data_IF_825553652970
#
_entry.id   IF_825553652970
#
_cell.length_a   1.000
_cell.length_b   1.000
_cell.length_c   1.000
_cell.angle_alpha   90.00
_cell.angle_beta   90.00
_cell.angle_gamma   90.00
#
_symmetry.space_group_name_H-M   'P 1'
#
loop_
_entity.id
_entity.type
_entity.pdbx_description
1 polymer ?
#
# COMPACT_ATOMS: atom_id res chain seq x y z
N UNK A 1 39.73 15.23 -21.02
CA UNK A 1 41.05 13.44 -20.54
C UNK A 1 40.32 13.10 -19.27
N UNK A 2 39.60 12.23 -19.42
CA UNK A 2 39.13 10.89 -18.24
C UNK A 2 38.20 11.45 -17.25
N UNK A 3 36.65 10.89 -18.16
CA UNK A 3 35.70 10.36 -17.22
C UNK A 3 36.39 9.36 -16.86
N UNK A 4 35.80 8.96 -15.39
CA UNK A 4 35.84 7.87 -14.70
C UNK A 4 34.37 6.97 -13.87
N UNK A 5 34.34 6.24 -14.48
CA UNK A 5 33.48 5.48 -14.40
C UNK A 5 33.13 4.60 -13.77
N UNK A 6 31.81 4.64 -12.61
CA UNK A 6 31.35 2.73 -12.51
C UNK A 6 32.07 1.52 -11.81
N UNK A 7 31.50 1.34 -10.59
CA UNK A 7 31.32 0.02 -10.43
C UNK A 7 30.88 -0.35 -9.39
N UNK A 8 29.06 -0.90 -9.69
CA UNK A 8 28.79 -2.02 -8.77
C UNK A 8 28.00 -2.95 -9.01
N UNK A 9 28.39 -4.27 -9.24
CA UNK A 9 27.55 -5.58 -9.96
C UNK A 9 26.62 -5.48 -9.90
N UNK A 10 25.72 -5.66 -11.30
CA UNK A 10 24.88 -6.80 -11.51
C UNK A 10 24.48 -7.82 -11.24
N UNK A 11 23.49 -8.52 -10.83
CA UNK A 11 23.77 -10.06 -10.74
C UNK A 11 23.43 -10.46 -12.35
N UNK A 12 23.79 -11.90 -12.95
CA UNK A 12 23.84 -12.22 -13.99
C UNK A 12 22.04 -12.96 -14.21
N UNK A 13 21.32 -13.01 -15.16
CA UNK A 13 20.65 -13.56 -16.22
C UNK A 13 21.24 -14.39 -17.13
N UNK A 14 21.77 -16.01 -16.39
CA UNK A 14 21.98 -16.60 -17.58
C UNK A 14 20.86 -17.11 -18.92
N UNK A 15 21.36 -16.10 -20.25
CA UNK A 15 20.41 -17.01 -21.37
C UNK A 15 21.78 -17.79 -21.92
N UNK A 16 21.22 -19.41 -22.02
CA UNK A 16 21.93 -20.01 -23.00
C UNK A 16 20.80 -20.48 -24.02
N UNK A 17 21.35 -20.01 -25.83
CA UNK A 17 21.02 -20.65 -26.51
C UNK A 17 22.54 -20.47 -27.66
N UNK A 18 22.75 -21.67 -28.37
CA UNK A 18 22.62 -21.56 -29.70
C UNK A 18 22.10 -22.58 -30.90
N UNK A 19 21.74 -22.70 -31.74
CA UNK A 19 21.35 -23.42 -32.58
C UNK A 19 20.53 -23.77 -34.17
N UNK A 20 20.37 -22.78 -35.18
CA UNK A 20 20.57 -23.09 -36.44
C UNK A 20 19.22 -23.75 -37.09
N UNK A 21 18.62 -22.83 -37.72
CA UNK A 21 18.27 -22.65 -39.38
C UNK A 21 17.02 -24.06 -39.60
N UNK A 22 15.72 -22.92 -39.86
CA UNK A 22 15.16 -23.70 -41.39
C UNK A 22 13.70 -23.87 -41.29
N UNK A 23 12.86 -23.41 -41.83
CA UNK A 23 11.75 -23.84 -42.14
C UNK A 23 10.32 -24.12 -41.44
N UNK A 24 9.25 -23.31 -42.17
CA UNK A 24 7.83 -23.03 -42.30
C UNK A 24 6.72 -24.07 -41.74
N UNK A 25 5.58 -24.00 -40.96
CA UNK A 25 4.67 -24.09 -41.04
C UNK A 25 4.08 -26.01 -40.86
N UNK A 26 3.97 -26.11 -39.48
CA UNK A 26 2.81 -27.23 -39.34
C UNK A 26 1.63 -26.84 -38.00
N UNK A 27 0.43 -26.83 -38.58
CA UNK A 27 -0.56 -26.94 -37.91
C UNK A 27 -1.18 -28.05 -37.34
N UNK A 28 -0.84 -28.94 -36.02
CA UNK A 28 -1.62 -29.81 -35.18
C UNK A 28 -2.22 -29.25 -33.90
N UNK A 29 -3.35 -29.51 -33.72
CA UNK A 29 -4.03 -29.15 -32.97
C UNK A 29 -3.87 -30.86 -31.91
N UNK A 30 -3.78 -30.54 -30.88
CA UNK A 30 -3.50 -31.50 -29.54
C UNK A 30 -4.26 -31.05 -28.01
N UNK A 31 -5.33 -31.57 -28.39
CA UNK A 31 -6.76 -31.42 -27.41
C UNK A 31 -5.65 -31.89 -26.16
N UNK A 32 -5.46 -31.14 -25.26
CA UNK A 32 -4.89 -31.96 -24.01
C UNK A 32 -5.45 -30.63 -22.76
N UNK A 33 -6.65 -30.88 -22.00
CA UNK A 33 -7.64 -30.51 -21.46
C UNK A 33 -7.01 -30.49 -19.96
N UNK A 34 -5.67 -30.18 -20.05
CA UNK A 34 -5.13 -29.76 -18.26
C UNK A 34 -6.16 -28.66 -18.10
N UNK A 35 -7.42 -28.97 -17.54
CA UNK A 35 -7.76 -28.52 -16.61
C UNK A 35 -6.69 -28.51 -14.95
N UNK A 36 -6.03 -27.53 -15.47
CA UNK A 36 -5.47 -26.71 -13.98
C UNK A 36 -6.80 -26.08 -13.07
N UNK A 37 -7.02 -27.25 -11.86
CA UNK A 37 -8.16 -27.66 -11.15
C UNK A 37 -7.25 -25.97 -10.50
N UNK A 38 -8.27 -24.65 -10.90
CA UNK A 38 -8.34 -23.80 -10.20
C UNK A 38 -8.58 -23.75 -8.34
N UNK A 39 -7.59 -24.23 -7.49
CA UNK A 39 -7.36 -24.32 -6.18
C UNK A 39 -8.95 -23.31 -5.81
N UNK A 40 -9.43 -23.14 -5.46
CA UNK A 40 -10.54 -22.58 -4.82
C UNK A 40 -10.02 -21.33 -4.66
N UNK A 41 -10.42 -20.29 -5.77
CA UNK A 41 -10.25 -18.69 -4.90
C UNK A 41 -11.05 -18.47 -3.77
N UNK A 42 -10.14 -18.27 -3.11
CA UNK A 42 -10.32 -17.49 -1.85
C UNK A 42 -11.69 -15.64 -1.50
N UNK A 43 -12.31 -16.31 -0.78
CA UNK A 43 -12.86 -14.80 -0.43
C UNK A 43 -12.25 -13.80 -1.28
N UNK A 44 -12.69 -12.07 -1.78
CA UNK A 44 -12.00 -11.40 -2.22
C UNK A 44 -11.08 -10.58 -0.99
N UNK A 45 -10.01 -10.33 -0.92
CA UNK A 45 -9.26 -9.77 0.31
C UNK A 45 -10.45 -8.12 -0.32
N UNK A 46 -10.84 -7.97 1.49
CA UNK A 46 -11.32 -6.55 1.58
C UNK A 46 -10.04 -5.65 1.78
N UNK A 47 -10.03 -4.09 1.37
CA UNK A 47 -9.07 -3.29 1.32
C UNK A 47 -9.72 -2.28 1.75
N UNK A 48 -8.80 -2.35 3.17
CA UNK A 48 -10.05 -0.74 3.60
C UNK A 48 -8.45 0.49 3.83
N UNK A 49 -8.46 1.93 3.18
CA UNK A 49 -7.31 2.74 3.16
C UNK A 49 -7.77 3.60 4.26
N UNK A 50 -6.89 3.80 5.55
CA UNK A 50 -7.04 5.36 6.36
C UNK A 50 -5.60 5.82 6.17
N UNK A 51 -6.62 7.17 6.46
CA UNK A 51 -5.19 8.13 6.73
C UNK A 51 -5.41 8.76 8.05
N UNK A 52 -3.83 8.03 8.52
CA UNK A 52 -4.22 8.79 10.05
C UNK A 52 -3.70 10.67 10.25
N UNK A 53 -4.14 11.09 11.04
CA UNK A 53 -4.37 12.82 10.95
C UNK A 53 -4.06 12.92 12.80
N UNK A 54 -2.52 13.25 12.48
CA UNK A 54 -1.78 13.40 14.02
C UNK A 54 -2.08 15.43 14.83
N UNK A 55 -2.39 15.76 15.69
CA UNK A 55 -2.57 17.24 15.31
C UNK A 55 -1.01 18.05 15.81
N UNK A 56 -0.58 19.19 15.51
CA UNK A 56 0.05 19.13 15.38
C UNK A 56 0.87 19.80 16.79
N UNK A 57 0.80 19.61 17.69
CA UNK A 57 0.57 19.64 19.30
C UNK A 57 1.85 18.28 19.16
N UNK A 58 1.15 17.29 18.80
CA UNK A 58 1.00 15.45 18.97
C UNK A 58 2.76 15.60 18.40
N UNK A 59 2.49 15.93 17.01
CA UNK A 59 3.58 15.99 16.50
C UNK A 59 5.02 16.83 16.87
N UNK A 60 4.32 17.73 17.50
CA UNK A 60 5.30 18.27 17.95
C UNK A 60 6.66 17.99 19.16
N UNK A 61 5.24 17.02 19.93
CA UNK A 61 5.81 16.44 21.26
C UNK A 61 6.61 15.04 21.37
N UNK A 62 6.36 14.42 19.81
CA UNK A 62 6.54 13.06 19.56
C UNK A 62 8.50 13.73 19.11
N UNK A 63 8.02 14.63 18.27
CA UNK A 63 9.61 15.00 17.40
C UNK A 63 10.63 15.13 18.64
N UNK A 64 10.18 16.19 19.63
CA UNK A 64 10.92 16.50 20.96
C UNK A 64 11.29 15.67 21.30
N UNK A 65 10.45 14.68 22.19
CA UNK A 65 11.25 13.04 22.64
C UNK A 65 11.60 12.34 21.86
N UNK A 66 11.51 12.36 20.43
CA UNK A 66 12.72 11.33 19.62
C UNK A 66 13.59 11.61 19.22
N UNK A 67 14.11 13.19 19.16
CA UNK A 67 15.37 13.59 19.55
C UNK A 67 15.99 13.82 20.41
N UNK A 68 15.65 14.14 21.70
CA UNK A 68 16.00 13.86 23.19
C UNK A 68 16.32 12.31 23.36
N UNK A 69 15.88 11.40 22.91
CA UNK A 69 16.12 9.90 23.29
C UNK A 69 17.04 9.63 22.16
N UNK A 70 17.64 10.02 21.44
CA UNK A 70 18.63 9.54 20.25
C UNK A 70 19.86 10.19 20.71
N UNK A 71 20.59 9.67 20.91
CA UNK A 71 22.03 9.99 21.50
C UNK A 71 22.88 10.85 20.36
N UNK A 72 22.31 12.30 19.17
CA UNK A 72 22.85 12.46 18.02
C UNK A 72 24.23 13.44 18.74
N UNK A 73 24.92 12.98 18.07
CA UNK A 73 26.39 14.30 18.10
C UNK A 73 25.94 15.09 17.78
N UNK A 74 25.73 16.27 19.07
CA UNK A 74 26.03 17.62 18.62
C UNK A 74 25.47 18.20 18.05
N UNK A 75 24.62 18.20 16.75
CA UNK A 75 24.51 19.33 15.66
C UNK A 75 22.96 19.45 15.21
N UNK A 76 21.91 18.49 15.70
CA UNK A 76 21.16 18.90 15.31
C UNK A 76 20.00 20.35 15.64
N UNK A 77 20.23 21.28 14.84
CA UNK A 77 20.09 22.72 15.16
C UNK A 77 18.39 23.09 14.91
N UNK A 78 17.92 23.91 15.41
CA UNK A 78 16.50 24.59 15.19
C UNK A 78 16.00 24.68 14.16
N UNK A 79 16.99 24.89 13.09
CA UNK A 79 16.40 24.95 11.52
C UNK A 79 15.98 23.70 10.90
N UNK A 80 16.81 22.72 11.55
CA UNK A 80 16.48 21.26 10.88
C UNK A 80 15.31 20.53 12.05
N UNK A 81 14.94 20.81 12.95
CA UNK A 81 13.63 21.09 13.62
C UNK A 81 12.36 21.20 12.89
N UNK A 82 12.30 22.78 12.27
CA UNK A 82 11.29 23.56 11.67
C UNK A 82 11.14 22.97 10.21
N UNK A 83 12.17 22.85 9.60
CA UNK A 83 12.06 21.94 8.23
C UNK A 83 11.15 19.96 8.68
N UNK A 84 11.99 19.98 9.41
CA UNK A 84 10.76 18.30 9.68
C UNK A 84 9.88 18.45 9.92
N UNK A 85 9.55 19.75 10.83
CA UNK A 85 8.10 19.92 10.74
C UNK A 85 7.05 20.29 9.83
N UNK A 86 7.84 21.37 8.95
CA UNK A 86 7.06 21.27 7.97
C UNK A 86 6.54 20.16 6.64
N UNK A 87 7.63 19.40 6.90
CA UNK A 87 7.60 18.23 5.98
C UNK A 87 6.38 17.41 6.54
N UNK A 88 6.39 17.11 7.63
CA UNK A 88 5.14 16.46 8.62
C UNK A 88 4.49 17.02 7.83
N UNK A 89 3.92 18.47 8.18
CA UNK A 89 3.16 18.74 7.73
C UNK A 89 2.34 18.60 6.32
N UNK A 90 3.70 19.09 5.52
CA UNK A 90 3.43 19.14 4.09
C UNK A 90 2.64 17.19 3.60
N UNK A 91 3.36 15.97 4.19
CA UNK A 91 2.97 14.88 3.95
C UNK A 91 1.71 14.89 4.39
N UNK A 92 1.12 15.31 5.74
CA UNK A 92 -0.19 14.82 6.31
C UNK A 92 -1.11 15.75 5.59
N UNK A 93 -0.86 16.47 4.81
CA UNK A 93 -2.04 17.74 3.82
C UNK A 93 -2.18 17.41 2.70
N UNK A 94 -1.04 16.03 2.73
CA UNK A 94 -1.02 15.42 1.06
C UNK A 94 -2.02 14.35 1.25
N UNK A 95 -1.27 13.71 2.07
CA UNK A 95 -2.78 12.53 2.46
C UNK A 95 -3.95 13.07 3.17
N UNK A 96 -4.43 13.88 3.66
CA UNK A 96 -5.29 14.14 4.15
C UNK A 96 -6.17 14.85 3.06
N UNK A 97 -5.45 15.18 1.75
CA UNK A 97 -6.17 15.74 0.95
C UNK A 97 -7.22 14.63 0.01
N UNK A 98 -6.57 13.83 0.03
CA UNK A 98 -7.65 12.70 -0.62
C UNK A 98 -9.24 12.03 0.30
N UNK A 99 -9.25 12.74 1.52
CA UNK A 99 -10.58 13.05 2.27
C UNK A 99 -11.51 13.33 0.78
N UNK A 100 -11.50 14.39 -0.47
CA UNK A 100 -12.34 14.55 -1.06
C UNK A 100 -12.27 13.61 -2.03
N UNK A 101 -11.46 12.47 -2.49
CA UNK A 101 -11.42 11.25 -2.93
C UNK A 101 -12.84 9.95 -2.01
N UNK A 102 -12.91 10.51 -1.07
CA UNK A 102 -13.28 9.67 -0.63
C UNK A 102 -12.67 8.88 0.58
N UNK A 103 -11.56 8.97 0.82
CA UNK A 103 -10.84 8.64 1.94
C UNK A 103 -10.87 8.85 3.49
N UNK A 104 -11.16 8.04 4.26
CA UNK A 104 -11.63 8.43 5.64
C UNK A 104 -10.04 9.11 6.42
N UNK A 105 -10.27 9.42 6.63
CA UNK A 105 -9.22 10.31 7.96
C UNK A 105 -9.56 10.02 9.43
N UNK A 106 -8.67 9.23 10.00
CA UNK A 106 -8.89 9.03 11.14
C UNK A 106 -7.99 10.20 12.46
N UNK A 107 -8.69 10.95 12.84
CA UNK A 107 -7.92 11.79 13.65
C UNK A 107 -7.31 10.95 15.19
N UNK A 108 -5.81 11.41 15.31
CA UNK A 108 -5.38 10.82 16.05
C UNK A 108 -4.57 12.28 17.23
N UNK A 109 -5.04 11.96 18.80
CA UNK A 109 -3.73 12.69 19.55
C UNK A 109 -3.62 11.66 20.72
N UNK A 110 -2.19 11.95 21.61
CA UNK A 110 -2.05 11.30 22.59
C UNK A 110 -3.46 11.36 23.70
N UNK A 111 -4.01 12.03 23.61
CA UNK A 111 -5.29 12.50 24.93
C UNK A 111 -6.50 11.70 24.39
N UNK A 112 -6.61 11.04 23.29
CA UNK A 112 -7.83 10.60 22.44
C UNK A 112 -7.97 9.53 21.46
N UNK A 113 -6.44 8.73 21.89
CA UNK A 113 -6.48 7.28 21.47
C UNK A 113 -7.21 6.54 21.39
N UNK A 114 -6.99 5.95 22.91
CA UNK A 114 -8.51 4.98 23.27
C UNK A 114 -8.91 5.38 22.62
N UNK A 115 -10.02 6.67 22.03
CA UNK A 115 -11.47 6.65 21.52
C UNK A 115 -11.09 6.98 20.45
N UNK A 116 -9.81 6.98 19.56
CA UNK A 116 -9.93 6.64 18.23
C UNK A 116 -9.20 5.44 17.79
N UNK A 117 -8.73 4.44 18.80
CA UNK A 117 -8.83 3.14 18.84
C UNK A 117 -10.79 2.23 18.45
N UNK A 118 -11.52 2.97 19.72
CA UNK A 118 -12.90 2.18 19.75
C UNK A 118 -13.42 2.84 18.37
N UNK A 119 -13.54 4.15 17.99
CA UNK A 119 -13.85 4.29 16.86
C UNK A 119 -13.32 3.20 15.42
N UNK A 120 -12.04 3.42 15.47
CA UNK A 120 -11.61 2.38 14.13
C UNK A 120 -12.12 1.24 14.27
N UNK A 121 -11.90 0.55 15.45
CA UNK A 121 -12.54 -0.73 15.76
C UNK A 121 -14.16 -0.99 14.82
N UNK A 122 -14.95 0.11 15.30
CA UNK A 122 -16.39 0.02 14.74
C UNK A 122 -16.05 0.11 13.17
N UNK A 123 -15.71 1.28 13.08
CA UNK A 123 -15.39 1.26 11.85
C UNK A 123 -14.71 -0.11 10.50
N UNK A 124 -13.89 -0.68 11.08
CA UNK A 124 -13.20 -1.72 10.01
C UNK A 124 -14.31 -2.68 10.13
N UNK A 125 -15.32 -2.95 11.28
CA UNK A 125 -16.60 -3.76 11.23
C UNK A 125 -17.77 -3.33 10.57
N UNK A 126 -17.57 -2.37 10.23
CA UNK A 126 -18.92 -2.14 9.12
C UNK A 126 -18.41 -1.76 7.57
N UNK A 127 -16.79 -1.79 7.37
CA UNK A 127 -16.35 -2.24 6.27
C UNK A 127 -16.23 -4.02 5.68
N UNK A 128 -16.29 -4.50 6.94
CA UNK A 128 -16.38 -6.10 6.67
C UNK A 128 -17.63 -6.49 6.14
N UNK A 129 -18.71 -5.91 7.26
CA UNK A 129 -20.20 -6.15 7.12
C UNK A 129 -20.71 -6.07 5.43
N UNK A 130 -20.12 -4.25 4.66
CA UNK A 130 -20.49 -4.39 3.51
C UNK A 130 -19.52 -5.03 2.36
N UNK A 131 -18.54 -5.63 2.52
CA UNK A 131 -17.93 -5.88 1.78
C UNK A 131 -18.27 -7.59 1.68
N UNK A 132 -18.87 -8.19 2.77
CA UNK A 132 -19.24 -9.23 2.89
C UNK A 132 -20.97 -9.50 2.05
N UNK A 133 -21.48 -8.41 2.06
CA UNK A 133 -22.56 -8.06 1.68
C UNK A 133 -22.83 -7.69 -0.11
N UNK A 134 -21.74 -7.02 -0.60
CA UNK A 134 -21.62 -6.85 -1.60
C UNK A 134 -21.46 -8.01 -2.52
N UNK A 135 -21.09 -9.51 -2.13
CA UNK A 135 -20.61 -10.25 -2.83
C UNK A 135 -22.32 -11.43 -3.05
N UNK A 136 -23.04 -11.22 -1.99
CA UNK A 136 -24.18 -12.05 -1.88
C UNK A 136 -25.63 -11.40 -2.60
N UNK A 137 -25.35 -10.32 -3.41
CA UNK A 137 -26.66 -10.00 -4.36
C UNK A 137 -26.20 -10.13 -5.95
N UNK A 138 -24.89 -10.92 -6.50
CA UNK A 138 -25.03 -11.00 -7.64
C UNK A 138 -25.14 -12.32 -8.18
N UNK A 139 -25.02 -12.77 -7.25
CA UNK A 139 -25.94 -14.80 -7.07
C UNK A 139 -27.52 -14.68 -7.55
N UNK A 140 -28.08 -13.42 -7.01
CA UNK A 140 -29.78 -13.55 -7.34
C UNK A 140 -30.68 -13.77 -8.64
N UNK A 141 -29.76 -13.46 -9.88
CA UNK A 141 -30.19 -12.86 -10.99
C UNK A 141 -30.33 -13.91 -11.93
N UNK A 142 -31.25 -14.89 -11.53
CA UNK A 142 -31.79 -16.11 -12.53
C UNK A 142 -32.51 -15.43 -14.06
N UNK A 143 -32.20 -16.09 -14.80
CA UNK A 143 -33.16 -15.89 -15.94
C UNK A 143 -34.63 -16.33 -15.96
N UNK A 144 -35.42 -15.49 -16.38
CA UNK A 144 -37.14 -15.76 -16.36
C UNK A 144 -37.06 -16.66 -17.86
N UNK A 145 -37.26 -17.57 -17.99
CA UNK A 145 -37.43 -18.15 -19.34
C UNK A 145 -38.75 -18.09 -19.49
N UNK A 146 -39.80 -17.66 -20.40
CA UNK A 146 -41.11 -17.80 -20.80
C UNK A 146 -41.05 -17.16 -22.70
#
# INVERSE_FOLDING_TARGET
MNKVSDTLESISLAESVPGSKGESLKDTEINGNASVRKEKSGAEPIIVPIVLKMSEFDHKALLEEWISTRTFNDKFLVQDKDKLMTNLKTIQDYLCSFKSQGLTVANISATTFPQTLDWLHSYLLQCIEQGISSESNEDGRRPTEN
#
